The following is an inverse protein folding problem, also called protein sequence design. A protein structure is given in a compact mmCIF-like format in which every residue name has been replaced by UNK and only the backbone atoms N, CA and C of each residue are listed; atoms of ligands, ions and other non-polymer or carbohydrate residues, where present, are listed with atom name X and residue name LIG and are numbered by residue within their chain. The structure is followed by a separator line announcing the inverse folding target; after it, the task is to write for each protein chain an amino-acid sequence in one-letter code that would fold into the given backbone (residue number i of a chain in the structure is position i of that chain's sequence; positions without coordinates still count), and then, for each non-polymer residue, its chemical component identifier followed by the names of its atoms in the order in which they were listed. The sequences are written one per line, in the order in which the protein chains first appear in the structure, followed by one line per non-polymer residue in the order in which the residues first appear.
data_IF_537642238449
#
_entry.id   IF_537642238449
#
_cell.length_a   1.000
_cell.length_b   1.000
_cell.length_c   1.000
_cell.angle_alpha   90.00
_cell.angle_beta   90.00
_cell.angle_gamma   90.00
#
_symmetry.space_group_name_H-M   'P 1'
#
loop_
_entity.id
_entity.type
_entity.pdbx_description
1 polymer ?
#
# COMPACT_ATOMS: atom_id res chain seq x y z
N UNK A 1 6.79 20.44 -24.66
CA UNK A 1 5.77 19.76 -24.40
C UNK A 1 5.64 20.13 -23.35
N UNK A 2 4.27 20.22 -22.86
CA UNK A 2 3.86 20.58 -21.52
C UNK A 2 4.11 19.05 -20.85
N UNK A 3 3.91 18.98 -19.26
CA UNK A 3 3.76 17.59 -18.54
C UNK A 3 2.62 16.70 -18.57
N UNK A 4 1.75 17.04 -19.11
CA UNK A 4 0.62 16.05 -19.51
C UNK A 4 1.17 15.16 -21.02
N UNK A 5 1.42 16.15 -21.58
CA UNK A 5 2.03 15.37 -23.46
C UNK A 5 2.63 14.23 -23.04
N UNK A 6 4.26 15.25 -21.97
CA UNK A 6 4.89 13.63 -21.31
C UNK A 6 4.28 12.55 -20.54
N UNK A 7 3.68 13.08 -20.19
CA UNK A 7 3.10 11.67 -18.82
C UNK A 7 2.31 10.93 -20.34
N UNK A 8 1.12 11.26 -20.89
CA UNK A 8 0.60 10.54 -22.03
C UNK A 8 1.61 9.90 -22.71
N UNK A 9 2.75 10.66 -23.30
CA UNK A 9 3.65 9.28 -23.87
C UNK A 9 4.18 8.45 -22.72
N UNK A 10 4.92 8.15 -21.81
CA UNK A 10 4.94 7.72 -21.28
C UNK A 10 4.03 6.49 -20.34
N UNK A 11 3.01 7.31 -20.06
CA UNK A 11 2.78 6.42 -19.23
C UNK A 11 1.20 5.73 -19.89
N UNK A 12 0.83 6.61 -20.75
CA UNK A 12 -0.50 6.48 -21.73
C UNK A 12 -1.62 7.13 -21.30
N UNK A 13 -3.03 6.89 -21.44
CA UNK A 13 -3.94 7.81 -20.96
C UNK A 13 -4.63 6.55 -20.25
N UNK A 14 -5.36 6.90 -18.81
CA UNK A 14 -6.33 6.06 -17.62
C UNK A 14 -7.40 5.27 -18.77
N UNK A 15 -7.92 4.25 -18.41
CA UNK A 15 -9.13 3.72 -18.81
C UNK A 15 -9.92 4.21 -17.80
N UNK A 16 -9.76 5.04 -16.75
CA UNK A 16 -11.31 5.21 -16.09
C UNK A 16 -11.84 6.83 -16.05
N UNK A 17 -10.64 7.79 -16.42
CA UNK A 17 -10.54 9.14 -16.25
C UNK A 17 -10.42 9.65 -17.87
N UNK A 18 -9.95 9.06 -18.57
CA UNK A 18 -9.48 9.16 -20.08
C UNK A 18 -8.56 10.31 -19.95
N UNK A 19 -7.75 10.70 -18.75
CA UNK A 19 -6.34 11.90 -18.77
C UNK A 19 -4.88 10.97 -18.70
N UNK A 20 -4.16 11.79 -18.74
CA UNK A 20 -2.66 10.87 -18.93
C UNK A 20 -2.69 10.54 -17.66
N UNK A 21 -1.75 9.13 -17.20
CA UNK A 21 -1.18 8.53 -16.41
C UNK A 21 -0.28 9.40 -15.28
N UNK A 22 -0.23 9.10 -14.11
CA UNK A 22 0.56 9.50 -13.45
C UNK A 22 2.34 8.44 -13.20
N UNK A 23 2.14 7.52 -13.57
CA UNK A 23 2.91 6.10 -13.44
C UNK A 23 2.37 5.24 -14.01
N UNK A 24 3.26 4.09 -14.48
CA UNK A 24 3.14 2.82 -14.79
C UNK A 24 1.87 2.13 -14.49
N UNK A 25 0.92 1.70 -15.08
CA UNK A 25 -0.52 1.07 -14.66
C UNK A 25 -1.09 1.85 -13.56
N UNK A 26 -0.98 3.62 -13.26
CA UNK A 26 -0.84 3.63 -12.02
C UNK A 26 -1.67 5.47 -12.60
N UNK A 27 -2.98 5.55 -12.05
CA UNK A 27 -3.69 7.11 -12.09
C UNK A 27 -3.90 7.54 -10.77
N UNK A 28 -3.24 8.27 -10.25
CA UNK A 28 -2.86 9.17 -8.63
C UNK A 28 -4.38 9.35 -8.99
N UNK A 29 -5.23 10.72 -10.05
CA UNK A 29 -6.69 11.20 -9.24
C UNK A 29 -7.99 9.63 -9.38
N UNK A 30 -7.65 8.84 -9.73
CA UNK A 30 -8.19 8.09 -9.56
C UNK A 30 -8.29 7.19 -9.13
N UNK A 31 -6.92 6.50 -8.06
CA UNK A 31 -6.43 5.89 -7.30
C UNK A 31 -6.87 6.49 -5.45
N UNK A 32 -6.90 7.87 -6.03
CA UNK A 32 -7.04 8.90 -4.63
C UNK A 32 -8.60 9.01 -4.31
N UNK A 33 -9.26 8.90 -5.25
CA UNK A 33 -10.56 8.86 -5.28
C UNK A 33 -10.83 7.38 -4.41
N UNK A 34 -10.86 6.06 -4.89
CA UNK A 34 -10.53 5.06 -4.05
C UNK A 34 -10.34 5.07 -2.71
N UNK A 35 -9.20 5.44 -2.58
CA UNK A 35 -8.63 5.96 -1.01
C UNK A 35 -9.72 6.56 -0.09
N UNK A 36 -10.04 7.79 -0.96
CA UNK A 36 -11.01 8.50 0.11
C UNK A 36 -12.25 7.55 0.42
N UNK A 37 -12.88 7.05 -0.65
CA UNK A 37 -13.89 6.02 -0.16
C UNK A 37 -13.83 5.46 1.25
N UNK A 38 -12.72 4.61 1.21
CA UNK A 38 -11.89 3.78 2.18
C UNK A 38 -11.90 4.63 3.36
N UNK A 39 -11.22 5.46 3.50
CA UNK A 39 -10.47 5.98 4.79
C UNK A 39 -12.07 6.19 5.97
N UNK A 40 -13.26 6.01 5.37
CA UNK A 40 -14.42 5.45 6.28
C UNK A 40 -14.31 3.66 7.14
N UNK A 41 -13.19 3.01 6.53
CA UNK A 41 -13.72 1.58 6.80
C UNK A 41 -12.33 1.21 7.50
N UNK A 42 -11.08 2.13 7.76
CA UNK A 42 -9.75 1.69 8.73
C UNK A 42 -9.68 2.94 9.82
N UNK A 43 -8.79 2.84 10.69
CA UNK A 43 -8.43 3.50 11.77
C UNK A 43 -7.15 2.71 12.24
N UNK A 44 -6.47 3.62 12.87
CA UNK A 44 -5.10 2.76 13.44
C UNK A 44 -5.18 2.92 14.68
N UNK A 45 -6.46 3.90 15.21
CA UNK A 45 -6.52 4.18 16.56
C UNK A 45 -5.90 5.58 17.08
N UNK A 46 -4.59 5.81 15.88
CA UNK A 46 -4.60 6.87 16.32
C UNK A 46 -4.47 7.55 14.76
N UNK A 47 -4.86 9.18 15.20
CA UNK A 47 -5.30 10.14 14.57
C UNK A 47 -3.94 10.67 13.61
N UNK A 48 -3.08 10.90 14.27
CA UNK A 48 -1.65 11.27 13.53
C UNK A 48 -0.96 10.45 12.28
N UNK A 49 -0.96 9.14 12.36
CA UNK A 49 -0.82 8.22 11.92
C UNK A 49 -1.69 8.06 10.98
N UNK A 50 -3.12 8.06 11.11
CA UNK A 50 -4.16 7.92 10.13
C UNK A 50 -4.33 9.04 8.83
N UNK A 51 -3.86 10.49 9.65
CA UNK A 51 -3.68 11.49 8.73
C UNK A 51 -2.56 11.09 7.68
N UNK A 52 -1.41 11.00 8.24
CA UNK A 52 -0.52 10.81 7.66
C UNK A 52 -0.45 9.62 6.38
N UNK A 53 -0.87 8.45 6.92
CA UNK A 53 -1.09 7.29 5.77
C UNK A 53 -2.12 8.14 5.06
N UNK A 54 -3.54 8.63 4.98
CA UNK A 54 -4.03 9.22 4.29
C UNK A 54 -3.56 10.15 3.21
N UNK A 55 -2.78 11.12 3.68
CA UNK A 55 -1.69 11.95 2.54
C UNK A 55 -1.21 11.01 1.68
N UNK A 56 -0.24 10.17 2.16
CA UNK A 56 0.09 8.99 1.57
C UNK A 56 -0.47 8.67 0.58
N UNK A 57 -1.50 7.96 0.82
CA UNK A 57 -2.26 7.63 -0.53
C UNK A 57 -2.76 8.26 -1.41
N UNK A 58 -3.46 9.19 -1.17
CA UNK A 58 -3.66 10.40 -1.56
C UNK A 58 -2.47 11.11 -2.48
N UNK A 59 -1.61 11.49 -2.15
CA UNK A 59 -0.35 11.70 -3.43
C UNK A 59 0.00 10.70 -3.99
N UNK A 60 0.00 9.34 -3.92
CA UNK A 60 0.79 8.57 -4.19
C UNK A 60 0.44 8.35 -5.92
N UNK A 61 1.90 8.52 -6.89
CA UNK A 61 2.39 8.80 -7.68
C UNK A 61 2.26 7.14 -8.62
N UNK A 62 2.75 6.30 -7.95
CA UNK A 62 3.25 5.23 -8.36
C UNK A 62 2.99 4.15 -6.89
N UNK A 63 2.28 2.74 -7.42
CA UNK A 63 2.08 1.89 -6.27
C UNK A 63 3.02 1.27 -5.39
N UNK A 64 4.05 1.51 -5.56
CA UNK A 64 5.22 1.69 -4.44
C UNK A 64 5.49 3.23 -3.51
N UNK A 65 4.81 3.63 -3.86
CA UNK A 65 4.54 5.09 -2.52
C UNK A 65 2.94 4.76 -2.11
N UNK A 66 2.61 3.92 -2.47
CA UNK A 66 0.87 4.04 -1.99
C UNK A 66 0.97 3.27 -0.63
N UNK A 67 1.06 3.44 0.11
CA UNK A 67 1.46 3.04 1.93
C UNK A 67 -0.21 2.50 2.10
N UNK A 68 -0.10 0.61 2.11
CA UNK A 68 -1.07 -0.18 2.39
C UNK A 68 -1.58 0.23 4.15
N UNK A 69 -1.82 0.49 4.68
CA UNK A 69 -2.66 0.50 6.14
C UNK A 69 -3.33 -0.45 6.54
N UNK A 70 -3.33 -1.61 7.64
CA UNK A 70 -3.85 -2.47 8.07
C UNK A 70 -3.87 -3.98 7.13
N UNK A 71 -2.72 -4.29 7.34
CA UNK A 71 -1.95 -5.99 6.87
C UNK A 71 -2.86 -6.41 8.57
N UNK A 72 -3.35 -7.55 8.50
CA UNK A 72 -3.53 -7.93 9.98
C UNK A 72 -2.86 -8.81 10.31
N UNK A 73 -2.09 -8.92 11.63
CA UNK A 73 -1.52 -10.33 11.70
C UNK A 73 -1.91 -11.57 11.27
N UNK A 74 -3.10 -12.00 11.37
CA UNK A 74 -3.92 -13.09 11.17
C UNK A 74 -3.49 -13.54 9.56
N UNK A 75 -2.88 -12.15 7.96
CA UNK A 75 -2.93 -12.23 7.46
C UNK A 75 -1.16 -13.06 6.84
N UNK A 76 -0.65 -12.81 7.97
CA UNK A 76 0.73 -13.36 7.55
C UNK A 76 1.02 -15.06 7.88
N UNK A 77 1.58 -15.74 6.85
CA UNK A 77 1.42 -17.13 7.37
C UNK A 77 2.73 -17.74 7.54
N UNK A 78 3.00 -19.00 7.61
CA UNK A 78 4.23 -19.37 7.81
C UNK A 78 5.24 -18.75 9.19
N UNK A 79 4.90 -18.40 10.21
CA UNK A 79 5.12 -17.39 11.19
C UNK A 79 5.74 -18.35 11.73
N UNK A 80 7.77 -18.02 11.73
CA UNK A 80 8.53 -18.67 12.37
C UNK A 80 9.38 -17.54 13.29
N UNK A 81 10.09 -18.14 14.57
CA UNK A 81 10.65 -16.94 15.33
C UNK A 81 12.21 -17.41 14.57
N UNK A 82 12.92 -16.15 14.54
CA UNK A 82 14.42 -16.08 14.63
C UNK A 82 15.17 -16.03 15.48
N UNK A 83 15.10 -14.81 16.22
CA UNK A 83 15.25 -14.49 17.23
C UNK A 83 15.35 -13.35 18.31
N UNK A 84 15.70 -13.24 19.10
CA UNK A 84 15.25 -11.64 20.02
C UNK A 84 16.47 -10.84 19.98
N UNK A 85 16.22 -9.45 19.52
CA UNK A 85 17.15 -9.08 19.63
C UNK A 85 16.92 -7.69 21.36
N UNK A 86 17.67 -6.29 21.13
CA UNK A 86 17.89 -5.70 22.56
C UNK A 86 16.00 -5.05 23.01
N UNK A 87 15.28 -4.74 21.65
CA UNK A 87 14.01 -4.23 22.22
C UNK A 87 12.86 -4.93 21.65
N UNK A 88 13.02 -6.41 21.06
CA UNK A 88 12.10 -7.27 20.75
C UNK A 88 12.57 -8.62 19.94
N UNK A 89 11.29 -9.08 19.76
CA UNK A 89 11.49 -10.73 18.99
C UNK A 89 11.29 -10.58 17.62
N UNK A 90 11.95 -10.85 16.95
CA UNK A 90 11.99 -10.84 15.18
C UNK A 90 11.32 -12.71 15.07
N UNK A 91 11.10 -12.21 13.76
CA UNK A 91 9.71 -14.15 13.40
C UNK A 91 10.39 -13.41 11.49
N UNK A 92 10.34 -14.41 11.27
CA UNK A 92 10.28 -14.84 9.39
C UNK A 92 8.73 -15.31 9.24
N UNK A 93 7.79 -14.33 8.48
CA UNK A 93 6.66 -14.88 7.30
C UNK A 93 6.79 -14.37 6.26
N UNK A 94 5.45 -15.61 5.77
CA UNK A 94 5.21 -15.22 4.91
C UNK A 94 4.06 -14.04 4.75
N UNK A 95 4.02 -13.23 3.45
CA UNK A 95 2.88 -12.05 3.49
C UNK A 95 2.40 -12.65 1.90
N UNK A 96 1.04 -13.10 1.91
CA UNK A 96 0.76 -13.78 0.76
C UNK A 96 0.32 -12.85 -0.46
N UNK A 97 -0.15 -11.52 0.27
CA UNK A 97 -0.47 -10.53 -0.47
C UNK A 97 0.01 -9.43 -0.02
N UNK A 98 0.92 -9.10 -0.81
CA UNK A 98 1.77 -7.81 -0.93
C UNK A 98 1.44 -7.20 -1.13
N UNK A 99 2.02 -6.05 -1.94
CA UNK A 99 1.45 -4.70 -2.15
C UNK A 99 0.92 -4.11 -3.76
N UNK A 100 -0.29 -3.79 -3.34
CA UNK A 100 -1.14 -3.28 -4.57
C UNK A 100 -0.11 -2.92 -5.94
N UNK A 101 -0.15 -3.81 -7.14
CA UNK A 101 0.29 -3.54 -8.03
C UNK A 101 -0.24 -2.22 -8.85
N UNK A 102 -1.50 -2.51 -9.13
CA UNK A 102 -2.07 -1.60 -9.85
C UNK A 102 -4.12 -2.09 -9.49
N UNK A 103 -5.06 -1.16 -10.41
CA UNK A 103 -6.11 -1.47 -10.15
C UNK A 103 -6.59 -1.97 -11.76
N UNK A 104 -7.29 -2.98 -10.90
CA UNK A 104 -8.03 -4.04 -12.67
C UNK A 104 -9.39 -3.30 -12.73
N UNK A 105 -9.67 -2.34 -13.43
CA UNK A 105 -10.87 -1.54 -13.96
C UNK A 105 -11.75 -3.19 -14.49
N UNK A 106 -11.65 -3.62 -15.46
CA UNK A 106 -12.52 -4.58 -15.76
C UNK A 106 -13.09 -5.29 -14.26
N UNK A 107 -12.53 -5.89 -13.36
CA UNK A 107 -12.86 -7.02 -12.47
C UNK A 107 -13.02 -5.92 -11.50
N UNK A 108 -12.94 -4.89 -11.28
CA UNK A 108 -13.12 -3.72 -10.07
C UNK A 108 -12.15 -4.37 -8.96
N UNK A 109 -11.29 -4.35 -8.77
CA UNK A 109 -10.22 -5.24 -7.99
C UNK A 109 -8.73 -4.88 -7.70
N UNK A 110 -7.78 -4.44 -7.26
CA UNK A 110 -6.67 -4.41 -6.76
C UNK A 110 -5.80 -5.71 -7.35
N UNK A 111 -4.96 -5.89 -7.92
CA UNK A 111 -3.36 -6.66 -8.07
C UNK A 111 -2.94 -6.19 -7.17
N UNK A 112 -2.28 -7.67 -6.74
CA UNK A 112 -1.45 -7.74 -6.13
C UNK A 112 -0.14 -8.51 -6.54
N UNK A 113 1.24 -8.54 -6.07
CA UNK A 113 2.06 -8.93 -5.88
C UNK A 113 1.96 -10.29 -5.40
N UNK A 114 2.33 -11.79 -5.51
CA UNK A 114 2.01 -12.83 -4.71
C UNK A 114 2.89 -12.78 -3.65
N UNK A 115 3.31 -13.91 -2.69
CA UNK A 115 3.82 -14.32 -1.75
C UNK A 115 5.56 -13.43 -1.49
N UNK A 116 5.59 -13.08 -0.24
CA UNK A 116 7.02 -12.34 -0.18
C UNK A 116 7.30 -12.93 1.36
N UNK A 117 8.64 -13.36 1.31
CA UNK A 117 9.21 -13.40 2.63
C UNK A 117 9.19 -11.86 3.73
N UNK A 118 8.80 -11.88 4.63
CA UNK A 118 9.09 -10.46 5.51
C UNK A 118 9.72 -10.77 6.88
N UNK A 119 10.06 -9.58 7.61
CA UNK A 119 10.22 -10.07 9.12
C UNK A 119 9.80 -9.01 9.74
N UNK A 120 9.19 -9.54 10.82
CA UNK A 120 8.18 -9.12 11.66
C UNK A 120 8.58 -8.52 13.12
N UNK A 121 8.42 -7.56 13.37
CA UNK A 121 9.01 -7.19 14.73
C UNK A 121 8.84 -6.72 15.80
N UNK A 122 8.49 -7.79 17.02
CA UNK A 122 7.19 -7.46 18.31
C UNK A 122 8.07 -6.78 18.92
N UNK A 123 7.42 -5.39 19.57
CA UNK A 123 8.21 -5.15 20.76
C UNK A 123 7.39 -5.84 21.88
N UNK A 124 8.74 -5.97 22.52
CA UNK A 124 8.53 -6.30 24.19
C UNK A 124 8.14 -4.86 25.54
N UNK A 125 7.39 -4.82 25.15
CA UNK A 125 6.82 -3.56 26.67
C UNK A 125 7.42 -4.12 28.06
N UNK A 126 7.75 -3.64 28.47
CA UNK A 126 8.67 -4.30 30.01
C UNK A 126 7.96 -2.93 30.89
N UNK A 127 6.53 -3.80 31.48
CA UNK A 127 6.46 -2.51 32.40
C UNK A 127 7.66 -2.43 33.42
N UNK A 128 8.21 -1.37 34.00
CA UNK A 128 9.13 -1.10 35.11
C UNK A 128 8.48 -0.17 36.17
#
# INVERSE_FOLDING_TARGET
MNDLEKRKQVYGICGECNEPGTGFLWCQPCNSKRSVDNFKNWTSGNKDIDKFIQQLQLNAVHCKNYFEWMIPFENFKDITYITRGGFGKIYSAVWPERYIEYWDIENQKWKRFGNTKVALKFWIILFV
#
